data_IF_989174014710
#
_entry.id   IF_989174014710
#
_cell.length_a   1.000
_cell.length_b   1.000
_cell.length_c   1.000
_cell.angle_alpha   90.00
_cell.angle_beta   90.00
_cell.angle_gamma   90.00
#
_symmetry.space_group_name_H-M   'P 1'
#
loop_
_entity.id
_entity.type
_entity.pdbx_description
1 polymer ?
#
# COMPACT_ATOMS: atom_id res chain seq x y z
N UNK A 1 -16.96 20.39 11.37
CA UNK A 1 -16.44 19.52 10.89
C UNK A 1 -14.93 19.78 10.91
N UNK A 2 -13.94 20.54 11.08
CA UNK A 2 -12.65 20.72 11.55
C UNK A 2 -12.46 19.86 12.36
N UNK A 3 -12.97 20.05 14.18
CA UNK A 3 -12.91 19.01 14.79
C UNK A 3 -12.87 17.54 14.43
N UNK A 4 -14.01 17.53 13.97
CA UNK A 4 -14.14 16.01 13.71
C UNK A 4 -13.24 15.48 12.74
N UNK A 5 -12.52 16.26 12.01
CA UNK A 5 -11.64 15.44 10.80
C UNK A 5 -10.54 15.65 11.32
N UNK A 6 -10.47 16.30 12.59
CA UNK A 6 -8.73 16.37 12.92
C UNK A 6 -8.86 14.91 14.36
N UNK A 7 -9.68 14.78 14.78
CA UNK A 7 -9.88 13.31 15.62
C UNK A 7 -10.14 12.43 14.60
N UNK A 8 -10.45 12.11 13.60
CA UNK A 8 -10.60 11.40 12.66
C UNK A 8 -9.03 10.88 12.74
N UNK A 9 -8.13 12.05 11.86
CA UNK A 9 -6.82 12.21 11.71
C UNK A 9 -5.87 11.40 12.76
N UNK A 10 -6.11 11.55 13.98
CA UNK A 10 -5.60 11.74 15.56
C UNK A 10 -5.64 9.97 15.58
N UNK A 11 -6.87 9.41 15.14
CA UNK A 11 -7.23 8.03 15.21
C UNK A 11 -6.29 7.13 14.06
N UNK A 12 -6.28 7.67 12.92
CA UNK A 12 -5.56 7.05 11.93
C UNK A 12 -4.35 7.50 11.99
N UNK A 13 -3.73 8.43 12.62
CA UNK A 13 -2.03 8.72 13.12
C UNK A 13 -1.83 7.32 13.94
N UNK A 14 -2.99 7.13 14.74
CA UNK A 14 -2.52 5.84 16.04
C UNK A 14 -1.81 4.55 15.19
N UNK A 15 -3.31 4.41 14.56
CA UNK A 15 -3.36 2.79 13.26
C UNK A 15 -2.06 2.96 12.49
N UNK A 16 -2.10 4.12 11.68
CA UNK A 16 -0.75 4.24 10.57
C UNK A 16 0.78 4.40 11.30
N UNK A 17 0.81 5.04 12.10
CA UNK A 17 1.79 5.54 13.11
C UNK A 17 2.22 6.49 12.69
N UNK A 18 2.09 7.52 11.63
CA UNK A 18 2.09 8.76 10.68
C UNK A 18 0.67 9.48 10.60
N UNK A 19 1.52 10.75 9.65
CA UNK A 19 -0.63 10.91 9.25
C UNK A 19 -0.80 10.78 8.02
N UNK A 20 -2.49 10.57 8.40
CA UNK A 20 -3.04 10.08 6.94
C UNK A 20 -3.11 10.87 5.64
N UNK A 21 -2.14 12.21 6.04
CA UNK A 21 -2.10 12.70 4.67
C UNK A 21 -1.32 12.57 3.79
N UNK A 22 -0.23 12.11 4.50
CA UNK A 22 0.83 11.07 3.60
C UNK A 22 0.36 9.91 3.37
N UNK A 23 -0.60 9.49 2.62
CA UNK A 23 -0.82 8.15 2.30
C UNK A 23 -1.64 8.54 0.64
N UNK A 24 -1.26 7.31 -0.19
CA UNK A 24 -1.94 7.60 -1.49
C UNK A 24 -3.18 6.63 -1.88
N UNK A 25 -4.14 6.82 -2.09
CA UNK A 25 -5.38 5.90 -2.44
C UNK A 25 -5.12 5.35 -4.02
N UNK A 26 -5.20 3.84 -3.63
CA UNK A 26 -5.28 3.43 -4.94
C UNK A 26 -6.65 2.52 -5.30
N UNK A 27 -7.48 2.96 -5.97
CA UNK A 27 -8.58 2.70 -6.18
C UNK A 27 -9.01 1.47 -6.22
N UNK A 28 -9.92 0.68 -5.78
CA UNK A 28 -10.55 -0.48 -6.08
C UNK A 28 -11.47 -0.85 -7.32
N UNK A 29 -11.55 0.88 -8.16
CA UNK A 29 -12.42 0.61 -9.43
C UNK A 29 -11.45 0.40 -10.67
N UNK A 30 -9.72 0.44 -10.22
CA UNK A 30 -8.77 0.94 -11.26
C UNK A 30 -7.92 -0.26 -10.87
N UNK A 31 -7.77 -1.09 -9.85
CA UNK A 31 -7.35 -2.29 -9.60
C UNK A 31 -8.04 -3.26 -9.43
N UNK A 32 -9.77 -3.36 -9.98
CA UNK A 32 -10.29 -4.10 -9.23
C UNK A 32 -10.23 -5.23 -8.23
N UNK A 33 -9.57 -5.00 -7.44
CA UNK A 33 -9.80 -5.68 -5.74
C UNK A 33 -11.22 -5.12 -5.15
N UNK A 34 -11.82 -6.06 -4.25
CA UNK A 34 -12.81 -5.74 -3.52
C UNK A 34 -12.54 -4.40 -2.48
N UNK A 35 -11.32 -3.89 -2.24
CA UNK A 35 -11.19 -3.28 -1.36
C UNK A 35 -9.93 -2.00 -1.86
N UNK A 36 -9.98 -0.75 -1.35
CA UNK A 36 -9.03 0.22 -1.90
C UNK A 36 -7.86 0.06 -1.45
N UNK A 37 -6.93 0.63 -1.50
CA UNK A 37 -5.84 0.12 -1.00
C UNK A 37 -5.17 1.46 -0.96
N UNK A 38 -4.34 1.74 0.29
CA UNK A 38 -3.34 3.03 0.63
C UNK A 38 -2.29 2.79 0.67
N UNK A 39 -0.92 3.52 -0.10
CA UNK A 39 0.45 3.68 0.22
C UNK A 39 0.76 4.69 0.72
N UNK A 40 1.95 4.01 1.09
CA UNK A 40 2.23 5.76 1.76
C UNK A 40 3.42 6.68 0.94
N UNK A 41 3.07 7.81 1.01
CA UNK A 41 3.76 8.55 -0.21
C UNK A 41 5.37 8.43 0.30
N UNK A 42 5.34 8.68 2.16
CA UNK A 42 6.79 8.94 2.24
C UNK A 42 7.58 8.03 2.45
N UNK A 43 7.28 6.96 2.28
CA UNK A 43 7.78 4.86 2.20
C UNK A 43 8.91 5.37 2.99
N UNK A 44 10.23 4.75 2.86
CA UNK A 44 11.01 4.72 3.85
C UNK A 44 11.60 5.54 4.43
N UNK A 45 11.38 6.84 3.86
CA UNK A 45 11.66 8.18 4.30
C UNK A 45 10.67 8.20 5.99
N UNK A 46 9.42 7.78 6.15
CA UNK A 46 8.98 7.50 7.30
C UNK A 46 9.65 7.66 8.56
N UNK A 47 9.05 8.62 9.51
CA UNK A 47 10.45 8.64 10.70
C UNK A 47 9.92 7.56 11.73
N UNK A 48 8.53 7.17 11.53
CA UNK A 48 8.35 6.42 12.58
C UNK A 48 7.80 4.98 11.92
N UNK A 49 8.74 4.24 10.81
CA UNK A 49 8.36 3.58 9.79
C UNK A 49 8.38 2.03 10.53
N UNK A 50 7.78 1.53 10.16
CA UNK A 50 7.89 -0.02 10.40
C UNK A 50 9.37 -0.83 9.82
N UNK A 51 9.65 -1.97 10.50
CA UNK A 51 11.01 -2.20 9.90
C UNK A 51 10.66 -3.08 8.67
N UNK A 52 9.37 -3.58 8.11
CA UNK A 52 9.18 -4.05 6.58
C UNK A 52 8.24 -3.05 5.82
N UNK A 53 8.11 -2.81 4.21
CA UNK A 53 7.00 -1.91 3.51
C UNK A 53 5.55 -2.88 3.94
N UNK A 54 4.95 -1.77 3.90
CA UNK A 54 3.64 -2.38 4.04
C UNK A 54 2.79 -1.30 3.55
N UNK A 55 1.46 -1.85 2.88
CA UNK A 55 0.41 -1.11 2.53
C UNK A 55 -0.81 -1.31 3.49
N UNK A 56 -1.59 -0.72 3.26
CA UNK A 56 -2.77 -0.64 4.02
C UNK A 56 -4.20 -0.98 3.29
N UNK A 57 -4.57 -1.45 3.84
CA UNK A 57 -6.37 -2.19 2.82
C UNK A 57 -7.04 -1.72 3.53
N UNK A 58 -8.32 -1.42 3.50
CA UNK A 58 -9.36 0.13 3.36
C UNK A 58 -10.10 -1.44 3.50
N UNK A 59 -10.93 -2.00 4.83
CA UNK A 59 -12.02 -3.21 4.97
C UNK A 59 -12.91 -2.79 5.87
N UNK A 60 -13.77 -1.86 5.29
CA UNK A 60 -14.97 -1.66 5.72
C UNK A 60 -14.54 -0.49 6.66
N UNK A 61 -13.73 0.42 6.24
CA UNK A 61 -13.21 1.68 7.59
C UNK A 61 -12.59 1.44 8.03
N UNK A 62 -11.57 -0.01 8.20
CA UNK A 62 -10.71 -0.58 8.90
C UNK A 62 -9.32 -0.36 8.08
N UNK A 63 -8.18 0.18 8.27
CA UNK A 63 -6.55 0.09 7.50
C UNK A 63 -6.46 -0.88 8.14
N UNK A 64 -5.93 -2.27 7.40
CA UNK A 64 -5.11 -3.28 7.56
C UNK A 64 -4.07 -3.34 6.96
N UNK A 65 -2.80 -3.31 7.48
CA UNK A 65 -1.71 -3.34 6.86
C UNK A 65 -1.48 -5.60 6.31
N UNK A 66 -0.29 -4.62 5.05
CA UNK A 66 0.40 -5.96 4.46
C UNK A 66 1.28 -5.61 4.07
N UNK A 67 2.25 -6.79 4.25
CA UNK A 67 3.81 -6.80 3.96
C UNK A 67 3.30 -6.74 1.95
N UNK A 68 4.27 -5.88 2.27
CA UNK A 68 5.11 -6.19 0.67
C UNK A 68 6.20 -6.97 0.43
N UNK A 69 6.31 -8.33 0.29
CA UNK A 69 7.20 -9.21 -0.18
C UNK A 69 6.78 -10.56 -0.89
N UNK A 70 7.52 -11.49 -0.73
CA UNK A 70 6.61 -12.77 -1.46
C UNK A 70 5.82 -13.55 -1.07
N UNK A 71 5.63 -13.05 0.38
CA UNK A 71 4.74 -13.74 0.63
C UNK A 71 4.00 -12.62 1.43
N UNK A 72 3.26 -11.87 0.79
CA UNK A 72 2.58 -10.87 1.78
C UNK A 72 1.72 -11.40 2.81
N UNK A 73 1.26 -11.02 3.84
CA UNK A 73 0.51 -11.07 5.16
C UNK A 73 0.16 -9.73 6.31
N UNK A 74 -0.36 -9.76 6.91
CA UNK A 74 -0.75 -9.07 8.35
C UNK A 74 0.41 -9.07 8.69
N UNK A 75 1.22 -8.23 9.41
CA UNK A 75 2.17 -8.23 10.16
C UNK A 75 1.92 -9.00 11.69
N UNK A 76 2.74 -9.98 12.51
CA UNK A 76 2.65 -10.66 13.41
C UNK A 76 2.17 -9.69 14.63
N UNK A 77 2.70 -8.41 14.35
CA UNK A 77 2.86 -7.40 15.75
C UNK A 77 1.12 -6.91 15.75
N UNK A 78 0.78 -6.94 14.13
CA UNK A 78 -0.77 -6.43 13.99
C UNK A 78 -1.80 -7.66 14.34
N UNK A 79 -1.59 -9.19 14.36
CA UNK A 79 -2.14 -9.82 14.45
C UNK A 79 -2.34 -10.23 16.14
N UNK A 80 -1.44 -9.75 16.61
CA UNK A 80 -1.23 -9.40 18.00
C UNK A 80 -2.50 -9.21 18.73
N UNK A 81 -2.83 -7.69 18.33
CA UNK A 81 -3.56 -6.71 18.55
C UNK A 81 -5.14 -7.27 18.47
N UNK A 82 -5.12 -8.94 17.47
CA UNK A 82 -6.99 -9.12 17.36
C UNK A 82 -7.12 -9.17 16.12
N UNK A 83 -5.96 -8.80 15.11
CA UNK A 83 -6.63 -8.27 13.44
C UNK A 83 -6.20 -9.59 13.13
N UNK A 84 -7.78 -10.35 12.38
CA UNK A 84 -7.52 -11.24 11.77
C UNK A 84 -7.76 -11.29 10.23
N UNK A 85 -7.41 -11.94 9.61
CA UNK A 85 -8.00 -12.24 7.49
C UNK A 85 -9.58 -12.04 7.49
N UNK A 86 -9.16 -11.48 6.61
CA UNK A 86 -10.79 -10.29 6.24
C UNK A 86 -11.02 -10.87 4.66
N UNK A 87 -12.36 -11.05 4.49
CA UNK A 87 -13.03 -11.83 3.34
C UNK A 87 -11.74 -11.23 1.82
N UNK A 88 -11.58 -12.36 1.19
CA UNK A 88 -10.90 -12.34 -0.13
C UNK A 88 -9.71 -11.50 0.36
N UNK A 89 -9.18 -11.76 1.18
CA UNK A 89 -8.21 -11.33 1.05
C UNK A 89 -6.78 -11.98 0.60
N UNK A 90 -6.95 -13.04 0.39
CA UNK A 90 -6.13 -13.89 -0.64
C UNK A 90 -5.95 -13.39 -2.42
N UNK A 91 -7.08 -12.48 -2.91
CA UNK A 91 -6.84 -11.67 -3.88
C UNK A 91 -6.14 -10.78 -3.81
N UNK A 92 -5.93 -9.67 -2.76
CA UNK A 92 -4.97 -8.71 -1.88
C UNK A 92 -3.96 -9.41 -1.59
N UNK A 93 -3.33 -10.21 -1.47
CA UNK A 93 -2.00 -11.02 -1.21
C UNK A 93 -1.38 -11.12 -2.76
N UNK A 94 -2.54 -11.57 -3.50
CA UNK A 94 -1.89 -11.86 -5.45
C UNK A 94 -1.99 -10.93 -5.66
N UNK A 95 -2.43 -9.63 -5.69
CA UNK A 95 -2.39 -8.72 -6.37
C UNK A 95 -0.96 -7.72 -5.92
N UNK A 96 -0.83 -7.67 -4.17
CA UNK A 96 0.86 -7.46 -3.57
C UNK A 96 1.58 -8.08 -4.41
N UNK A 97 1.73 -9.35 -4.51
CA UNK A 97 2.99 -10.22 -4.54
C UNK A 97 3.28 -9.52 -6.47
N UNK A 98 1.84 -9.57 -7.58
CA UNK A 98 2.38 -9.24 -8.48
C UNK A 98 2.90 -8.10 -8.87
N UNK A 99 2.28 -6.97 -8.62
CA UNK A 99 2.73 -5.67 -8.35
C UNK A 99 4.19 -4.88 -7.63
N UNK A 100 5.07 -6.59 -6.73
CA UNK A 100 5.70 -6.09 -5.83
C UNK A 100 6.92 -5.34 -5.76
N UNK A 101 7.11 -5.38 -7.28
CA UNK A 101 8.20 -4.58 -7.95
C UNK A 101 7.81 -2.95 -7.98
N UNK A 102 6.46 -2.69 -8.49
CA UNK A 102 5.77 -1.41 -8.42
C UNK A 102 5.84 -0.97 -7.20
N UNK A 103 5.14 -1.57 -5.60
CA UNK A 103 5.35 -1.29 -4.84
C UNK A 103 6.58 -0.57 -4.04
N UNK A 104 7.37 -1.87 -4.13
CA UNK A 104 9.03 -1.46 -3.56
C UNK A 104 9.51 -0.47 -4.35
N UNK A 105 9.58 -0.39 -5.31
CA UNK A 105 9.98 1.03 -6.03
C UNK A 105 9.36 2.47 -5.49
N UNK A 106 8.12 2.22 -5.16
CA UNK A 106 7.31 3.56 -4.83
C UNK A 106 7.90 3.71 -3.01
N UNK A 107 7.89 2.51 -2.68
CA UNK A 107 8.55 2.40 -1.02
C UNK A 107 9.88 3.34 -0.94
N UNK A 108 10.56 2.42 -1.87
CA UNK A 108 12.04 3.02 -1.46
C UNK A 108 12.23 4.64 -2.18
N UNK A 109 11.13 4.98 -2.62
CA UNK A 109 11.04 7.04 -3.26
C UNK A 109 11.55 6.74 -4.44
N UNK A 110 11.73 5.51 -5.15
CA UNK A 110 12.46 5.60 -6.52
C UNK A 110 11.22 5.88 -7.83
N UNK A 111 9.94 6.13 -7.80
CA UNK A 111 9.13 6.52 -8.44
C UNK A 111 8.01 7.19 -7.56
N UNK A 112 7.29 8.06 -8.08
CA UNK A 112 6.41 9.29 -7.06
C UNK A 112 5.14 8.78 -7.36
N UNK A 113 4.13 8.78 -6.26
CA UNK A 113 2.92 8.20 -6.31
C UNK A 113 2.45 8.41 -7.92
N UNK A 114 2.14 9.10 -8.31
CA UNK A 114 1.61 9.34 -9.78
C UNK A 114 1.80 8.07 -10.49
N UNK A 115 3.29 7.98 -10.72
CA UNK A 115 3.76 6.99 -11.31
C UNK A 115 3.04 5.47 -11.09
N UNK A 116 3.73 5.29 -9.56
CA UNK A 116 2.84 4.22 -8.64
C UNK A 116 1.11 3.81 -9.18
N UNK A 117 0.28 4.73 -8.74
CA UNK A 117 -0.97 5.24 -9.70
C UNK A 117 -1.14 4.75 -10.78
N UNK A 118 -0.63 5.27 -11.80
CA UNK A 118 -0.48 4.73 -12.98
C UNK A 118 -0.20 3.24 -13.63
N UNK A 119 0.67 2.62 -12.94
CA UNK A 119 0.87 1.18 -12.87
C UNK A 119 -0.09 0.39 -12.14
N UNK A 120 -0.37 0.64 -11.04
CA UNK A 120 -1.16 0.07 -10.15
C UNK A 120 -3.03 -0.01 -10.86
N UNK A 121 -3.43 -1.00 -11.76
CA UNK A 121 -4.19 -1.06 -12.69
C UNK A 121 -4.51 -2.77 -12.22
N UNK A 122 -5.32 -2.95 -13.19
CA UNK A 122 -5.74 -4.57 -12.78
C UNK A 122 -4.25 -5.40 -13.17
N UNK A 123 -4.74 -7.06 -12.06
CA UNK A 123 -3.88 -7.54 -12.37
C UNK A 123 -2.61 -8.24 -13.41
N UNK A 124 -3.65 -8.30 -14.67
CA UNK A 124 -3.29 -8.76 -15.85
C UNK A 124 -2.01 -7.76 -16.92
N UNK A 125 -2.45 -6.92 -15.77
CA UNK A 125 -0.83 -5.26 -16.35
C UNK A 125 0.17 -5.33 -15.64
N UNK A 126 0.23 -6.87 -14.71
CA UNK A 126 1.36 -6.28 -13.89
C UNK A 126 2.72 -6.56 -14.46
N UNK A 127 3.18 -7.21 -15.24
CA UNK A 127 3.99 -7.69 -15.96
C UNK A 127 4.66 -6.53 -17.18
N UNK A 128 3.47 -6.00 -17.23
CA UNK A 128 3.72 -4.46 -17.80
C UNK A 128 4.40 -3.45 -16.85
N UNK A 129 3.76 -3.60 -15.49
CA UNK A 129 4.30 -2.73 -14.96
C UNK A 129 5.66 -3.01 -14.51
N UNK A 130 5.88 -4.13 -14.11
CA UNK A 130 7.38 -4.14 -13.81
C UNK A 130 8.52 -4.16 -14.78
N UNK A 131 7.88 -4.16 -16.00
CA UNK A 131 9.22 -4.05 -17.17
C UNK A 131 9.11 -2.28 -17.42
N UNK A 132 8.05 -1.44 -17.01
CA UNK A 132 8.06 0.06 -16.92
C UNK A 132 9.29 0.33 -15.86
N UNK A 133 9.06 -0.42 -14.69
CA UNK A 133 9.66 0.20 -13.71
C UNK A 133 11.33 -0.17 -13.74
N UNK A 134 11.67 -1.05 -14.78
CA UNK A 134 12.98 -1.60 -15.18
C UNK A 134 13.61 0.07 -16.03
N UNK A 135 12.40 -0.53 -17.10
CA UNK A 135 12.95 1.12 -17.90
C UNK A 135 12.84 2.69 -17.22
N UNK A 136 11.91 2.61 -16.18
CA UNK A 136 12.00 4.37 -15.57
C UNK A 136 13.62 4.05 -14.86
N UNK A 137 13.83 3.03 -13.81
CA UNK A 137 15.30 2.96 -12.98
C UNK A 137 16.19 2.91 -13.76
N UNK A 138 16.37 2.51 -15.38
CA UNK A 138 17.79 1.96 -15.94
C UNK A 138 17.33 2.59 -17.04
N UNK A 139 17.22 3.85 -17.49
CA UNK A 139 17.10 4.43 -18.63
C UNK A 139 18.07 4.43 -20.00
N UNK A 140 19.07 3.99 -19.24
CA UNK A 140 20.52 3.99 -20.88
C UNK A 140 20.61 2.73 -20.87
N UNK A 141 19.56 1.71 -20.54
CA UNK A 141 20.36 0.01 -20.63
C UNK A 141 19.81 -0.59 -21.81
#
# INVERSE_FOLDING_TARGET
MEFVDKEINEILNDELGDSAYEMANVSKDDTGLPYNIWIDSLGKDRQNKHNSPRIKVDVNGKLIPITIDDSPDIPESVKKTGTKDFARIAEVKKYIRAYKDVFLAHYNRQITDRQALNLLVDISKAEEGKIQIVNWLNPNR
#
